data_IF_361289317672
#
_entry.id   IF_361289317672
#
_cell.length_a   1.000
_cell.length_b   1.000
_cell.length_c   1.000
_cell.angle_alpha   90.00
_cell.angle_beta   90.00
_cell.angle_gamma   90.00
#
_symmetry.space_group_name_H-M   'P 1'
#
loop_
_entity.id
_entity.type
_entity.pdbx_description
1 polymer ?
#
# COMPACT_ATOMS: atom_id res chain seq x y z
N UNK A 1 1.12 7.81 17.20
CA UNK A 1 -0.19 7.52 18.25
C UNK A 1 -1.14 8.69 18.65
N UNK A 2 -0.72 9.29 19.40
CA UNK A 2 -1.79 10.89 19.86
C UNK A 2 -2.23 11.58 19.11
N UNK A 3 -1.58 11.73 17.80
CA UNK A 3 -2.17 12.83 16.51
C UNK A 3 -3.68 11.95 16.23
N UNK A 4 -3.27 10.65 15.95
CA UNK A 4 -4.24 10.02 15.23
C UNK A 4 -5.25 9.95 16.27
N UNK A 5 -5.53 9.36 17.54
CA UNK A 5 -6.41 9.69 18.42
C UNK A 5 -7.39 10.91 18.52
N UNK A 6 -6.44 12.05 18.49
CA UNK A 6 -7.29 13.15 18.98
C UNK A 6 -7.85 13.57 17.38
N UNK A 7 -6.88 12.75 16.13
CA UNK A 7 -7.88 13.34 14.74
C UNK A 7 -9.42 12.94 14.60
N UNK A 8 -9.60 11.61 15.12
CA UNK A 8 -10.56 10.70 15.37
C UNK A 8 -11.55 11.45 15.88
N UNK A 9 -11.02 11.96 17.59
CA UNK A 9 -11.85 12.82 18.39
C UNK A 9 -12.20 13.59 17.41
N UNK A 10 -11.91 14.54 16.85
CA UNK A 10 -11.56 15.93 15.97
C UNK A 10 -13.21 15.35 14.87
N UNK A 11 -13.91 14.37 14.65
CA UNK A 11 -14.17 14.08 13.22
C UNK A 11 -15.87 14.42 13.54
N UNK A 12 -16.49 15.05 12.74
CA UNK A 12 -17.75 15.66 12.58
C UNK A 12 -19.18 14.19 12.48
N UNK A 13 -18.77 13.39 12.41
CA UNK A 13 -19.70 12.33 12.52
C UNK A 13 -18.89 11.78 13.56
N UNK A 14 -20.01 11.82 14.48
CA UNK A 14 -20.44 10.69 16.20
C UNK A 14 -20.23 9.49 16.08
N UNK A 15 -21.33 9.00 15.56
CA UNK A 15 -21.46 7.52 15.63
C UNK A 15 -20.38 6.56 14.91
N UNK A 16 -19.57 6.50 16.10
CA UNK A 16 -18.35 5.47 15.34
C UNK A 16 -18.08 5.01 16.85
N UNK A 17 -16.96 4.21 16.88
CA UNK A 17 -16.11 3.75 17.77
C UNK A 17 -14.36 3.01 17.21
N UNK A 18 -13.93 3.43 17.95
CA UNK A 18 -12.42 3.36 17.42
C UNK A 18 -11.63 1.67 18.81
N UNK A 19 -11.62 0.66 18.06
CA UNK A 19 -11.13 -0.34 18.36
C UNK A 19 -9.46 -0.56 18.26
N UNK A 20 -8.62 -0.24 18.86
CA UNK A 20 -7.22 -0.21 19.37
C UNK A 20 -6.75 -1.49 19.69
N UNK A 21 -5.59 -1.70 19.31
CA UNK A 21 -5.22 -3.04 19.58
C UNK A 21 -3.62 -2.35 19.78
N UNK A 22 -2.85 -2.88 20.80
CA UNK A 22 -1.41 -2.45 21.28
C UNK A 22 -0.83 -3.69 21.15
N UNK A 23 -0.07 -3.92 20.10
CA UNK A 23 1.09 -5.06 19.57
C UNK A 23 2.17 -5.42 20.58
N UNK A 24 2.09 -5.06 21.94
CA UNK A 24 3.64 -4.74 22.88
C UNK A 24 4.25 -4.08 22.71
N UNK A 25 3.93 -2.89 22.79
CA UNK A 25 4.73 -1.14 22.62
C UNK A 25 5.30 -1.34 23.67
N UNK A 26 6.27 -0.97 23.75
CA UNK A 26 7.83 -0.68 24.44
C UNK A 26 7.86 1.12 24.38
N UNK A 27 7.59 2.28 23.72
CA UNK A 27 7.32 3.45 23.59
C UNK A 27 6.73 4.15 24.22
N UNK A 28 5.73 3.96 25.67
CA UNK A 28 4.91 4.72 26.25
C UNK A 28 3.50 4.57 24.88
N UNK A 29 3.63 3.88 23.80
CA UNK A 29 1.88 3.93 23.34
C UNK A 29 0.73 3.53 23.58
N UNK A 30 0.63 2.49 24.60
CA UNK A 30 0.45 1.93 25.36
C UNK A 30 -0.42 2.41 26.62
N UNK A 31 0.08 3.25 27.23
CA UNK A 31 -0.57 4.58 28.13
C UNK A 31 -0.79 5.55 27.57
N UNK A 32 -0.77 6.02 26.10
CA UNK A 32 -1.66 6.90 25.88
C UNK A 32 -2.48 6.73 25.50
N UNK A 33 -2.81 4.96 24.77
CA UNK A 33 -4.13 4.31 24.67
C UNK A 33 -5.32 4.56 25.61
N UNK A 34 -4.19 3.80 26.78
CA UNK A 34 -5.28 3.77 28.29
C UNK A 34 -5.92 5.23 28.26
N UNK A 35 -4.99 6.24 28.97
CA UNK A 35 -5.35 7.62 29.22
C UNK A 35 -6.52 8.02 27.80
N UNK A 36 -6.36 7.31 26.49
CA UNK A 36 -7.56 8.41 25.50
C UNK A 36 -8.80 7.68 25.87
N UNK A 37 -8.31 6.22 26.16
CA UNK A 37 -9.75 5.51 26.52
C UNK A 37 -10.79 5.63 27.54
N UNK A 38 -10.08 6.16 28.66
CA UNK A 38 -10.63 6.55 30.05
C UNK A 38 -11.51 7.97 29.70
N UNK A 39 -11.04 8.72 28.58
CA UNK A 39 -11.47 10.07 28.43
C UNK A 39 -12.79 10.40 27.41
N UNK A 40 -12.40 8.96 26.67
CA UNK A 40 -13.65 8.99 25.37
C UNK A 40 -14.15 7.66 25.06
N UNK A 41 -14.91 6.93 25.65
CA UNK A 41 -16.23 6.05 25.72
C UNK A 41 -16.37 5.27 24.43
N UNK A 42 -16.02 5.80 23.18
CA UNK A 42 -15.90 5.31 22.18
C UNK A 42 -14.40 4.44 21.84
N UNK A 43 -13.71 4.30 22.50
CA UNK A 43 -11.87 4.32 22.46
C UNK A 43 -11.95 2.72 23.46
N UNK A 44 -11.93 1.85 22.64
CA UNK A 44 -11.63 0.20 22.84
C UNK A 44 -9.99 -0.43 23.53
N UNK A 45 -9.76 -0.42 23.92
CA UNK A 45 -7.90 -1.19 24.14
C UNK A 45 -8.33 -2.01 24.30
N UNK A 46 -6.86 -2.88 23.93
CA UNK A 46 -6.77 -4.58 23.97
C UNK A 46 -4.99 -4.25 23.73
N UNK A 47 -4.67 -4.81 24.78
CA UNK A 47 -3.06 -5.05 24.56
C UNK A 47 -2.55 -6.78 24.59
N UNK A 48 -1.85 -6.68 23.77
CA UNK A 48 -1.25 -8.64 23.18
C UNK A 48 -0.02 -8.40 23.55
N UNK A 49 0.53 -9.48 23.95
CA UNK A 49 1.98 -10.04 23.36
C UNK A 49 2.60 -10.04 22.24
N UNK A 50 1.32 -10.70 21.54
CA UNK A 50 2.25 -10.89 19.89
C UNK A 50 2.39 -9.44 19.19
N UNK A 51 3.48 -9.25 18.84
CA UNK A 51 3.97 -8.18 18.09
C UNK A 51 3.52 -7.88 16.69
N UNK A 52 2.94 -9.11 16.25
CA UNK A 52 2.60 -9.09 14.56
C UNK A 52 1.24 -8.14 14.84
N UNK A 53 1.50 -6.90 13.88
CA UNK A 53 0.86 -6.16 13.91
C UNK A 53 -0.26 -6.44 12.60
N UNK A 54 -0.59 -7.55 12.16
CA UNK A 54 -1.31 -8.48 11.23
C UNK A 54 -2.34 -9.21 12.13
N UNK A 55 -1.91 -9.70 13.26
CA UNK A 55 -2.86 -10.53 14.21
C UNK A 55 -3.58 -9.48 14.76
N UNK A 56 -2.69 -8.65 15.26
CA UNK A 56 -3.23 -7.48 16.18
C UNK A 56 -4.88 -6.26 15.07
N UNK A 57 -4.70 -6.42 13.24
CA UNK A 57 -5.84 -6.03 12.52
C UNK A 57 -6.19 -6.88 12.91
N UNK A 58 -6.21 -8.48 12.61
CA UNK A 58 -7.05 -9.75 12.69
C UNK A 58 -8.24 -9.16 13.68
N UNK A 59 -7.63 -9.14 15.57
CA UNK A 59 -8.38 -8.58 16.54
C UNK A 59 -9.03 -7.61 16.85
N UNK A 60 -8.99 -7.02 15.91
CA UNK A 60 -9.46 -5.77 15.57
C UNK A 60 -10.73 -5.48 15.15
N UNK A 61 -10.61 -6.28 13.55
CA UNK A 61 -11.69 -6.52 13.14
C UNK A 61 -12.56 -7.07 13.52
N UNK A 62 -12.09 -8.57 13.91
CA UNK A 62 -13.14 -9.38 14.83
C UNK A 62 -13.71 -8.94 15.91
N UNK A 63 -13.65 -7.85 16.27
CA UNK A 63 -13.93 -7.01 17.39
C UNK A 63 -15.21 -5.94 16.89
N UNK A 64 -14.26 -5.23 16.06
CA UNK A 64 -15.15 -3.90 15.62
C UNK A 64 -16.78 -4.43 15.25
N UNK A 65 -17.50 -3.82 16.23
CA UNK A 65 -19.05 -3.82 15.33
C UNK A 65 -20.06 -2.70 14.53
N UNK A 66 -19.40 -1.74 13.86
CA UNK A 66 -19.84 -0.97 13.01
C UNK A 66 -19.94 -1.64 11.59
N UNK A 67 -21.32 -0.82 10.96
CA UNK A 67 -21.73 -1.64 9.65
C UNK A 67 -20.12 -1.39 8.34
N UNK A 68 -19.28 -0.39 8.65
CA UNK A 68 -18.42 -0.50 7.84
C UNK A 68 -17.17 0.22 8.68
N UNK A 69 -15.61 -0.64 7.92
CA UNK A 69 -14.33 -0.26 8.92
C UNK A 69 -13.37 0.58 8.24
N UNK A 70 -12.89 1.08 8.80
CA UNK A 70 -11.69 1.85 8.30
C UNK A 70 -10.34 1.70 9.29
N UNK A 71 -9.33 1.65 8.28
CA UNK A 71 -8.06 1.12 9.25
C UNK A 71 -7.36 2.02 8.90
N UNK A 72 -6.30 2.58 10.10
CA UNK A 72 -5.74 3.97 10.29
C UNK A 72 -4.50 3.17 11.36
N UNK A 73 -3.20 3.60 10.33
CA UNK A 73 -2.24 3.33 11.19
C UNK A 73 -1.61 4.60 12.58
N UNK A 74 -1.19 4.25 13.58
CA UNK A 74 -0.43 5.15 13.80
C UNK A 74 0.13 6.32 13.91
N UNK A 75 0.58 5.91 13.16
CA UNK A 75 1.02 7.58 12.24
C UNK A 75 0.51 8.44 11.08
N UNK A 76 -0.92 8.17 10.78
CA UNK A 76 -1.94 8.56 9.96
C UNK A 76 -2.86 9.72 11.40
N UNK A 77 -3.14 10.54 10.36
CA UNK A 77 -4.51 11.09 11.19
C UNK A 77 -5.43 12.10 10.12
N UNK A 78 -6.48 11.91 10.45
CA UNK A 78 -8.05 12.06 9.62
C UNK A 78 -8.04 13.99 9.83
N UNK A 79 -8.27 14.07 8.54
CA UNK A 79 -9.22 15.97 8.89
C UNK A 79 -10.83 15.70 9.23
N UNK A 80 -11.29 16.59 9.90
CA UNK A 80 -12.92 16.80 10.60
C UNK A 80 -13.52 15.88 9.64
N UNK A 81 -14.06 16.30 8.68
CA UNK A 81 -15.11 15.59 7.96
C UNK A 81 -14.53 13.96 6.83
N UNK A 82 -13.52 13.92 7.58
CA UNK A 82 -13.39 12.06 6.21
C UNK A 82 -14.26 11.23 7.17
N UNK A 83 -15.24 10.89 7.86
CA UNK A 83 -16.02 9.87 8.28
C UNK A 83 -17.11 10.54 7.63
N UNK A 84 -17.83 11.55 7.84
CA UNK A 84 -18.88 11.85 7.28
C UNK A 84 -18.85 11.68 5.88
N UNK A 85 -17.88 12.32 5.37
CA UNK A 85 -17.81 12.23 3.44
C UNK A 85 -17.78 10.78 2.78
N UNK A 86 -17.01 9.77 3.83
CA UNK A 86 -16.86 8.41 3.20
C UNK A 86 -18.40 7.34 3.78
N UNK A 87 -18.68 8.00 4.55
CA UNK A 87 -19.98 7.25 5.47
C UNK A 87 -21.22 8.16 4.48
N UNK A 88 -21.40 9.13 3.99
CA UNK A 88 -22.27 9.25 2.96
C UNK A 88 -22.41 9.15 1.38
N UNK A 89 -21.07 8.43 1.30
CA UNK A 89 -21.17 8.30 -0.12
C UNK A 89 -21.38 6.51 -0.09
N UNK A 90 -20.98 5.78 0.80
CA UNK A 90 -21.53 4.53 1.30
C UNK A 90 -22.38 4.48 1.41
N UNK A 91 -23.47 5.60 2.19
CA UNK A 91 -24.97 5.13 2.35
C UNK A 91 -25.61 5.86 0.82
N UNK A 92 -25.60 6.69 0.33
CA UNK A 92 -26.45 7.34 -0.72
C UNK A 92 -26.17 6.08 -1.71
N UNK A 93 -25.67 5.02 -1.88
CA UNK A 93 -25.30 4.34 -3.20
C UNK A 93 -25.53 2.69 -2.60
N UNK A 94 -25.61 2.42 -1.08
CA UNK A 94 -25.26 1.35 -0.77
C UNK A 94 -24.03 0.43 -1.36
N UNK A 95 -22.81 1.30 -1.25
CA UNK A 95 -21.56 1.01 -1.62
C UNK A 95 -21.06 -0.22 -0.53
N UNK A 96 -20.16 -1.53 -1.07
CA UNK A 96 -19.49 -1.79 0.05
C UNK A 96 -17.79 -1.92 0.26
N UNK A 97 -17.63 -0.49 -0.75
CA UNK A 97 -16.40 -0.04 -0.91
C UNK A 97 -16.20 1.55 -0.73
N UNK A 98 -15.95 2.29 -0.18
CA UNK A 98 -15.82 3.66 -0.55
C UNK A 98 -13.96 4.00 -0.40
N UNK A 99 -13.45 4.57 -1.63
CA UNK A 99 -11.82 5.00 -1.31
C UNK A 99 -11.77 6.54 -1.35
N UNK A 100 -11.39 7.40 -0.59
CA UNK A 100 -10.90 8.62 -0.96
C UNK A 100 -9.21 9.06 -1.35
N UNK A 101 -9.06 10.03 -1.43
CA UNK A 101 -7.37 10.20 -1.83
C UNK A 101 -6.62 10.20 -0.36
N UNK A 102 -5.17 10.37 -0.74
CA UNK A 102 -4.72 10.49 1.05
C UNK A 102 -3.44 11.14 0.21
N UNK A 103 -2.57 11.68 1.46
CA UNK A 103 -0.89 12.40 1.35
C UNK A 103 -0.56 11.54 2.38
N UNK A 104 0.88 11.61 1.99
CA UNK A 104 1.89 10.87 2.44
C UNK A 104 2.75 12.13 2.69
N UNK A 105 2.99 12.12 3.90
CA UNK A 105 4.04 13.86 4.21
C UNK A 105 5.57 13.13 4.71
N UNK A 106 6.24 13.02 3.96
CA UNK A 106 7.50 12.41 4.25
C UNK A 106 8.57 13.52 5.02
N UNK A 107 8.87 13.51 6.29
CA UNK A 107 10.20 14.26 6.59
C UNK A 107 11.39 14.02 5.88
N UNK A 108 12.18 15.13 5.41
CA UNK A 108 13.26 14.91 4.88
C UNK A 108 14.40 16.01 5.39
N UNK A 109 14.98 15.51 6.46
CA UNK A 109 15.67 16.78 7.69
C UNK A 109 15.21 17.67 7.56
N UNK A 110 15.39 19.11 7.57
CA UNK A 110 14.65 20.03 7.74
C UNK A 110 12.92 20.06 7.02
N UNK A 111 12.95 19.09 5.78
CA UNK A 111 11.88 19.44 4.42
C UNK A 111 11.25 18.78 4.62
N UNK A 112 10.07 18.51 4.54
CA UNK A 112 8.93 18.39 4.31
C UNK A 112 8.67 17.77 2.57
N UNK A 113 8.16 16.61 2.60
CA UNK A 113 7.87 16.11 1.23
C UNK A 113 6.58 15.51 0.75
N UNK A 114 5.29 16.62 0.42
CA UNK A 114 4.30 16.08 0.10
C UNK A 114 4.17 15.26 -0.79
N UNK A 115 3.27 13.90 -1.06
CA UNK A 115 2.92 12.94 -2.16
C UNK A 115 1.51 12.46 -1.85
N UNK A 116 0.40 13.14 -3.13
CA UNK A 116 -0.73 12.84 -3.00
C UNK A 116 -1.29 12.06 -3.91
N UNK A 117 -1.86 11.20 -3.66
CA UNK A 117 -2.71 10.32 -4.21
C UNK A 117 -4.13 11.08 -4.56
N UNK A 118 -4.41 11.45 -5.71
CA UNK A 118 -5.78 12.02 -5.91
C UNK A 118 -6.85 10.80 -6.38
N UNK A 119 -8.25 11.36 -5.37
CA UNK A 119 -9.60 10.53 -6.05
C UNK A 119 -10.20 11.90 -7.03
N UNK A 120 -11.36 10.90 -7.37
CA UNK A 120 -11.89 11.67 -7.93
C UNK A 120 -13.63 11.26 -7.27
N UNK A 121 -14.69 12.06 -7.64
CA UNK A 121 -16.04 11.75 -7.33
C UNK A 121 -16.57 10.81 -8.16
N UNK A 122 -16.78 9.29 -7.71
CA UNK A 122 -17.12 8.56 -8.99
C UNK A 122 -17.91 7.32 -8.12
N UNK A 123 -18.80 6.91 -9.06
CA UNK A 123 -19.93 5.33 -8.09
C UNK A 123 -19.77 4.19 -9.07
N UNK A 124 -19.45 3.31 -8.99
CA UNK A 124 -19.37 1.99 -9.47
C UNK A 124 -20.65 1.30 -9.05
N UNK A 125 -21.35 0.55 -9.82
CA UNK A 125 -22.50 -0.02 -9.46
C UNK A 125 -22.77 -1.45 -9.80
N UNK A 126 -21.57 -1.79 -10.97
CA UNK A 126 -21.66 -2.75 -11.02
C UNK A 126 -20.25 -3.40 -11.28
N UNK A 127 -19.85 -4.92 -10.94
CA UNK A 127 -18.74 -5.26 -10.84
C UNK A 127 -17.92 -4.82 -12.07
N UNK A 128 -18.78 -5.24 -13.39
CA UNK A 128 -18.28 -4.87 -14.60
C UNK A 128 -17.20 -3.70 -14.98
N UNK A 129 -18.37 -2.38 -14.49
CA UNK A 129 -18.05 -1.11 -14.77
C UNK A 129 -16.78 -0.44 -13.74
N UNK A 130 -16.47 -1.37 -12.56
CA UNK A 130 -15.19 -1.23 -11.78
C UNK A 130 -13.65 -1.84 -12.12
N UNK A 131 -14.38 -3.18 -12.13
CA UNK A 131 -13.09 -4.36 -12.98
C UNK A 131 -12.67 -3.69 -14.34
N UNK A 132 -13.26 -2.67 -15.12
CA UNK A 132 -12.99 -2.49 -16.28
C UNK A 132 -11.92 -0.96 -16.00
N UNK A 133 -12.44 -0.26 -15.00
CA UNK A 133 -11.59 1.14 -14.41
C UNK A 133 -10.62 0.52 -13.29
N UNK A 134 -10.36 -0.74 -12.96
CA UNK A 134 -9.58 -1.25 -12.04
C UNK A 134 -8.13 -0.75 -12.24
N UNK A 135 -7.14 -0.77 -13.80
CA UNK A 135 -6.06 -0.42 -14.32
C UNK A 135 -5.47 0.54 -13.98
N UNK A 136 -6.41 1.72 -13.93
CA UNK A 136 -6.02 2.78 -13.77
C UNK A 136 -6.23 3.57 -12.15
N UNK A 137 -7.15 2.90 -11.30
CA UNK A 137 -7.35 3.03 -9.71
C UNK A 137 -5.76 2.57 -9.40
N UNK A 138 -5.40 1.09 -9.46
CA UNK A 138 -3.71 0.79 -9.72
C UNK A 138 -2.52 1.77 -9.82
N UNK A 139 -2.91 2.57 -10.90
CA UNK A 139 -2.12 3.21 -11.48
C UNK A 139 -1.80 4.40 -10.76
N UNK A 140 -2.86 4.65 -10.24
CA UNK A 140 -3.09 6.01 -9.28
C UNK A 140 -2.47 5.24 -7.96
N UNK A 141 -2.36 4.11 -7.65
CA UNK A 141 -2.08 4.19 -6.21
C UNK A 141 -3.21 4.10 -5.22
N UNK A 142 -4.25 4.03 -6.03
CA UNK A 142 -5.63 4.21 -4.92
C UNK A 142 -6.14 2.38 -4.57
N UNK A 143 -5.27 1.87 -5.46
CA UNK A 143 -6.31 0.33 -4.89
C UNK A 143 -5.60 -0.50 -3.87
N UNK A 144 -4.50 -0.56 -3.79
CA UNK A 144 -3.74 -1.11 -2.57
C UNK A 144 -3.53 -0.83 -1.39
N UNK A 145 -3.51 0.55 -0.76
CA UNK A 145 -2.83 0.85 0.81
C UNK A 145 -4.46 0.54 1.14
N UNK A 146 -4.23 0.73 2.81
CA UNK A 146 -5.33 0.83 3.04
C UNK A 146 -6.21 2.36 3.58
N UNK A 147 -5.09 2.99 3.35
CA UNK A 147 -5.39 4.64 3.31
C UNK A 147 -6.56 5.10 2.77
N UNK A 148 -7.54 5.42 3.50
CA UNK A 148 -8.91 7.09 3.16
C UNK A 148 -9.60 5.35 2.78
N UNK A 149 -9.68 4.65 3.23
CA UNK A 149 -11.14 3.27 2.85
C UNK A 149 -11.83 2.88 3.64
N UNK A 150 -13.14 3.22 3.32
CA UNK A 150 -13.96 2.04 4.25
C UNK A 150 -14.75 0.92 3.59
N UNK A 151 -14.36 -0.01 4.36
CA UNK A 151 -14.93 -1.06 3.79
C UNK A 151 -16.06 -1.44 4.18
N UNK A 152 -17.20 -2.28 3.63
CA UNK A 152 -18.47 -2.87 4.14
C UNK A 152 -18.21 -3.89 5.12
N UNK A 153 -18.11 -4.25 6.53
CA UNK A 153 -17.41 -5.29 7.83
C UNK A 153 -17.97 -6.36 7.41
N UNK A 154 -19.26 -6.64 6.62
CA UNK A 154 -20.41 -7.96 6.36
C UNK A 154 -19.35 -8.60 5.13
N UNK A 155 -19.37 -7.65 4.25
CA UNK A 155 -18.20 -8.04 3.35
C UNK A 155 -16.99 -8.78 3.15
N UNK A 156 -15.95 -7.79 4.11
CA UNK A 156 -15.34 -8.33 4.39
C UNK A 156 -14.76 -9.86 5.15
N UNK A 157 -16.17 -9.69 6.28
CA UNK A 157 -16.04 -10.89 7.26
C UNK A 157 -16.62 -12.26 5.85
N UNK A 158 -17.36 -12.48 5.17
CA UNK A 158 -17.58 -12.85 4.24
C UNK A 158 -16.61 -13.38 3.30
N UNK A 159 -16.03 -12.32 2.99
CA UNK A 159 -14.69 -12.76 2.11
C UNK A 159 -13.69 -13.53 2.78
N UNK A 160 -13.85 -13.82 4.19
CA UNK A 160 -13.07 -14.61 4.70
C UNK A 160 -11.08 -14.18 4.37
N UNK A 161 -11.09 -12.94 4.51
CA UNK A 161 -10.18 -12.03 4.43
C UNK A 161 -9.74 -11.53 5.41
N UNK A 162 -8.47 -11.78 5.90
CA UNK A 162 -7.60 -11.66 7.41
C UNK A 162 -5.80 -11.09 6.42
N UNK A 163 -5.60 -10.17 7.36
CA UNK A 163 -4.15 -9.64 7.51
C UNK A 163 -3.44 -10.67 7.99
N UNK A 164 -3.94 -12.00 9.01
CA UNK A 164 -2.85 -12.84 9.08
C UNK A 164 -3.10 -13.87 8.26
N UNK A 165 -3.98 -14.04 7.58
CA UNK A 165 -4.55 -15.31 7.20
C UNK A 165 -3.48 -15.51 6.01
N UNK A 166 -3.14 -17.32 5.45
CA UNK A 166 -2.43 -17.41 4.43
C UNK A 166 -3.49 -17.54 3.28
N UNK A 167 -5.11 -17.48 3.52
CA UNK A 167 -5.97 -17.56 2.62
C UNK A 167 -6.19 -16.63 1.47
N UNK A 168 -5.46 -15.44 1.39
CA UNK A 168 -5.24 -14.81 0.62
C UNK A 168 -4.40 -14.28 -0.71
N UNK A 169 -3.65 -15.69 -0.83
CA UNK A 169 -2.83 -15.83 -1.73
C UNK A 169 -3.71 -17.33 -2.25
N UNK A 170 -3.23 -17.34 -3.99
CA UNK A 170 -3.97 -18.50 -4.46
C UNK A 170 -2.62 -19.61 -3.99
N UNK A 171 -2.83 -20.79 -4.43
CA UNK A 171 -1.96 -21.77 -3.88
C UNK A 171 -0.66 -21.43 -3.96
N UNK A 172 0.33 -20.73 -5.11
CA UNK A 172 1.03 -20.55 -5.95
C UNK A 172 1.65 -19.36 -5.25
N UNK A 173 0.68 -18.04 -4.24
CA UNK A 173 1.32 -16.90 -3.94
C UNK A 173 2.20 -17.23 -2.66
N UNK A 174 3.44 -16.95 -2.14
CA UNK A 174 3.87 -16.88 -1.35
C UNK A 174 3.44 -16.11 -0.17
N UNK A 175 3.70 -15.86 0.80
CA UNK A 175 3.62 -14.93 2.10
C UNK A 175 3.65 -13.88 1.86
N UNK A 176 2.38 -13.37 1.48
CA UNK A 176 1.99 -11.96 1.17
C UNK A 176 2.05 -10.99 1.74
N UNK A 177 2.82 -10.26 2.45
CA UNK A 177 2.58 -8.76 3.30
C UNK A 177 0.84 -8.52 3.18
N UNK A 178 0.55 -8.53 4.33
CA UNK A 178 -1.13 -9.51 4.57
C UNK A 178 -1.49 -7.54 4.17
N UNK A 179 -1.07 -6.89 3.94
CA UNK A 179 -2.13 -5.52 3.88
C UNK A 179 -3.11 -5.71 2.53
N UNK A 180 -1.85 -5.62 1.17
CA UNK A 180 -2.46 -6.01 0.05
C UNK A 180 -3.20 -6.98 -0.27
N UNK A 181 -2.98 -8.20 0.61
CA UNK A 181 -2.84 -9.38 0.61
C UNK A 181 -4.90 -9.31 1.12
N UNK A 182 -5.00 -8.57 2.04
CA UNK A 182 -6.71 -8.32 3.08
C UNK A 182 -7.38 -7.07 1.73
N UNK A 183 -6.32 -6.21 1.27
CA UNK A 183 -7.44 -5.49 -0.21
C UNK A 183 -7.60 -6.32 -1.33
N UNK A 184 -6.72 -7.23 -1.53
CA UNK A 184 -6.73 -7.64 -2.90
C UNK A 184 -7.85 -8.69 -2.27
N UNK A 185 -7.64 -9.65 -1.73
CA UNK A 185 -8.83 -10.42 -1.09
C UNK A 185 -10.40 -9.65 -1.23
N UNK A 186 -10.35 -8.46 -0.80
CA UNK A 186 -11.97 -7.77 -0.77
C UNK A 186 -12.23 -7.46 -2.16
N UNK A 187 -11.04 -7.37 -2.69
CA UNK A 187 -11.63 -6.26 -3.84
C UNK A 187 -12.08 -7.75 -5.32
N UNK A 188 -11.60 -8.94 -4.90
CA UNK A 188 -11.90 -10.24 -5.48
C UNK A 188 -13.25 -9.78 -6.26
N UNK A 189 -14.28 -9.94 -5.04
CA UNK A 189 -15.75 -9.97 -5.82
C UNK A 189 -16.89 -9.06 -5.07
N UNK A 190 -16.20 -7.67 -4.85
CA UNK A 190 -16.68 -6.53 -4.31
C UNK A 190 -17.78 -6.20 -5.49
N UNK A 191 -18.99 -5.83 -5.27
CA UNK A 191 -19.66 -5.43 -5.98
C UNK A 191 -19.95 -3.73 -6.54
N UNK A 192 -19.82 -3.18 -5.56
CA UNK A 192 -20.24 -1.55 -5.46
C UNK A 192 -19.15 -0.72 -4.90
N UNK A 193 -18.57 0.14 -5.70
CA UNK A 193 -17.14 0.42 -4.98
C UNK A 193 -17.92 2.05 -5.33
N UNK A 194 -17.91 3.38 -4.38
CA UNK A 194 -17.22 4.54 -5.06
C UNK A 194 -15.74 5.24 -4.30
N UNK A 195 -16.13 6.14 -5.09
CA UNK A 195 -15.07 7.30 -4.70
C UNK A 195 -14.75 8.45 -4.16
N UNK A 196 -14.72 9.37 -3.49
CA UNK A 196 -14.75 10.81 -2.92
C UNK A 196 -14.04 11.57 -3.47
N UNK A 197 -13.71 12.76 -3.77
CA UNK A 197 -13.09 13.97 -3.98
C UNK A 197 -12.21 14.25 -2.76
N UNK A 198 -11.96 13.60 -2.07
CA UNK A 198 -11.26 13.98 -0.99
C UNK A 198 -9.92 13.66 -0.62
N UNK A 199 -9.03 14.27 -0.02
CA UNK A 199 -7.72 14.23 0.49
C UNK A 199 -7.56 14.59 1.95
N UNK A 200 -8.48 13.37 2.89
CA UNK A 200 -8.36 13.94 4.26
C UNK A 200 -7.62 13.29 4.76
N UNK A 201 -7.44 12.12 4.29
CA UNK A 201 -6.11 10.98 4.62
C UNK A 201 -4.93 11.31 5.14
N UNK A 202 -3.97 11.13 6.06
CA UNK A 202 -2.81 11.79 5.93
C UNK A 202 -1.97 10.58 6.58
N UNK A 203 -0.95 10.27 6.55
CA UNK A 203 0.27 9.51 6.50
C UNK A 203 1.30 10.29 7.36
N UNK A 204 1.81 10.54 8.19
CA UNK A 204 3.42 11.35 8.67
C UNK A 204 4.40 9.58 8.75
N UNK A 205 5.55 9.90 7.61
CA UNK A 205 6.60 8.75 7.68
C UNK A 205 7.63 9.87 8.04
N UNK A 206 8.78 9.39 8.65
CA UNK A 206 9.95 9.49 8.73
C UNK A 206 11.33 9.14 7.73
N UNK A 207 12.18 9.88 7.03
CA UNK A 207 13.29 8.98 6.42
C UNK A 207 13.90 7.74 7.27
N UNK A 208 13.85 7.62 8.43
CA UNK A 208 13.94 6.68 9.19
C UNK A 208 12.61 5.31 9.10
N UNK A 209 11.38 6.27 9.05
CA UNK A 209 10.04 5.28 9.02
C UNK A 209 10.22 4.85 7.51
N UNK A 210 10.43 5.80 6.75
CA UNK A 210 10.57 5.24 5.29
C UNK A 210 10.77 4.23 4.92
N UNK A 211 10.05 2.99 5.97
CA UNK A 211 9.78 1.63 5.94
C UNK A 211 9.87 1.09 4.56
N UNK A 212 10.54 1.79 3.09
CA UNK A 212 10.66 1.28 2.39
C UNK A 212 11.56 0.03 2.49
N UNK A 213 11.40 -0.89 3.14
CA UNK A 213 12.12 -2.13 3.43
C UNK A 213 13.56 -1.96 2.84
N UNK A 214 14.44 -1.91 3.64
CA UNK A 214 15.58 -1.48 2.89
C UNK A 214 15.84 -2.56 1.94
N UNK A 215 15.70 -1.43 0.26
CA UNK A 215 15.94 -2.57 -0.70
C UNK A 215 16.76 -3.74 -0.73
N UNK A 216 16.38 -4.97 -0.65
CA UNK A 216 17.16 -5.90 -0.52
C UNK A 216 16.39 -7.30 -1.22
N UNK A 217 16.60 -7.94 -0.48
CA UNK A 217 16.47 -9.22 -1.26
C UNK A 217 14.56 -9.68 -0.37
N UNK A 218 14.32 -9.18 0.59
CA UNK A 218 12.93 -9.24 0.90
C UNK A 218 11.86 -8.54 0.21
N UNK A 219 12.26 -6.76 -0.42
CA UNK A 219 11.71 -6.36 -1.26
C UNK A 219 11.42 -6.68 -2.29
N UNK A 220 12.39 -7.37 -2.61
CA UNK A 220 12.11 -8.22 -4.29
C UNK A 220 11.46 -9.34 -4.17
N UNK A 221 11.65 -10.41 -2.78
CA UNK A 221 10.71 -11.37 -2.62
C UNK A 221 8.84 -10.79 -2.58
N UNK A 222 9.10 -9.70 -2.12
CA UNK A 222 7.21 -8.94 -1.75
C UNK A 222 7.32 -8.44 -2.95
N UNK A 223 7.88 -7.97 -3.58
CA UNK A 223 7.17 -7.41 -5.21
C UNK A 223 6.54 -8.87 -6.35
N UNK A 224 7.32 -9.85 -6.28
CA UNK A 224 7.09 -10.83 -6.68
C UNK A 224 5.65 -11.73 -6.17
N UNK A 225 5.76 -11.54 -5.37
CA UNK A 225 4.02 -11.65 -4.63
C UNK A 225 3.53 -10.79 -4.45
N UNK A 226 3.35 -9.55 -4.57
CA UNK A 226 2.75 -8.48 -5.05
C UNK A 226 2.22 -8.43 -6.60
N UNK A 227 3.16 -8.56 -7.69
CA UNK A 227 2.85 -9.43 -8.99
C UNK A 227 2.44 -10.43 -9.03
N UNK A 228 2.21 -11.58 -8.14
CA UNK A 228 1.72 -12.68 -8.55
C UNK A 228 -0.25 -12.80 -7.87
N UNK A 229 0.08 -12.24 -6.76
CA UNK A 229 -1.02 -11.61 -6.23
C UNK A 229 -2.10 -10.86 -7.23
N UNK A 230 -1.99 -9.80 -7.64
CA UNK A 230 -2.35 -8.95 -8.67
C UNK A 230 -2.81 -9.32 -10.27
N UNK A 231 -2.07 -10.27 -10.35
CA UNK A 231 -2.20 -11.07 -11.73
C UNK A 231 -3.52 -11.99 -11.25
N UNK A 232 -3.74 -12.92 -10.19
CA UNK A 232 -4.60 -13.53 -9.65
C UNK A 232 -5.57 -13.08 -9.79
N UNK A 233 -5.55 -11.98 -9.07
CA UNK A 233 -6.84 -10.87 -8.98
C UNK A 233 -7.24 -10.81 -10.57
N UNK A 234 -6.72 -10.27 -11.32
CA UNK A 234 -6.98 -9.70 -12.70
C UNK A 234 -7.22 -11.48 -13.95
N UNK A 235 -6.88 -12.75 -13.74
CA UNK A 235 -7.17 -13.44 -13.88
C UNK A 235 -8.65 -14.00 -13.29
N UNK A 236 -8.83 -13.71 -11.80
CA UNK A 236 -10.33 -13.74 -11.39
C UNK A 236 -11.37 -13.17 -12.36
N UNK A 237 -10.88 -12.05 -12.20
CA UNK A 237 -11.98 -10.88 -12.71
C UNK A 237 -12.00 -11.19 -14.74
N UNK A 238 -11.41 -11.97 -15.14
CA UNK A 238 -11.22 -12.38 -16.71
C UNK A 238 -10.19 -11.11 -17.46
N UNK A 239 -9.52 -10.22 -16.95
CA UNK A 239 -8.65 -9.36 -17.34
C UNK A 239 -7.26 -9.56 -17.45
N UNK A 240 -7.16 -10.99 -17.84
CA UNK A 240 -5.90 -11.23 -18.47
C UNK A 240 -5.46 -11.20 -19.73
N UNK A 241 -6.83 -10.97 -20.50
CA UNK A 241 -6.67 -10.59 -21.89
C UNK A 241 -6.72 -8.85 -22.10
N UNK A 242 -6.76 -8.19 -21.39
CA UNK A 242 -6.94 -6.63 -21.22
C UNK A 242 -5.34 -6.05 -21.49
N UNK A 243 -5.34 -5.30 -22.35
CA UNK A 243 -4.14 -4.76 -22.25
C UNK A 243 -3.57 -3.58 -21.60
N UNK A 244 -4.82 -2.78 -20.92
CA UNK A 244 -3.98 -1.48 -20.18
C UNK A 244 -3.95 -2.40 -18.91
N UNK A 245 -4.79 -3.24 -18.21
CA UNK A 245 -4.76 -4.04 -17.06
C UNK A 245 -3.17 -4.76 -17.28
N UNK A 246 -2.91 -5.06 -18.22
CA UNK A 246 -1.66 -5.87 -18.49
C UNK A 246 -0.33 -4.90 -18.20
N UNK A 247 -0.28 -3.92 -19.45
CA UNK A 247 0.50 -2.62 -19.51
C UNK A 247 0.94 -2.01 -17.75
N UNK A 248 -0.28 -2.06 -17.15
CA UNK A 248 -0.27 -1.65 -15.87
C UNK A 248 0.96 -2.18 -14.94
N UNK A 249 0.02 -3.45 -15.13
CA UNK A 249 1.14 -4.57 -13.94
C UNK A 249 2.68 -4.80 -14.61
N UNK A 250 3.02 -4.99 -15.59
CA UNK A 250 4.17 -4.63 -16.09
C UNK A 250 4.89 -3.51 -15.92
N UNK A 251 4.15 -2.30 -15.88
CA UNK A 251 5.06 -1.65 -15.62
C UNK A 251 5.19 -0.93 -14.33
N UNK A 252 3.85 -1.06 -13.46
CA UNK A 252 4.70 -1.19 -11.83
C UNK A 252 5.76 -2.01 -11.72
N UNK A 253 5.50 -3.27 -12.33
CA UNK A 253 6.15 -4.12 -11.97
C UNK A 253 8.09 -3.46 -11.96
N UNK A 254 8.35 -3.23 -13.33
CA UNK A 254 9.37 -2.83 -13.28
C UNK A 254 10.26 -1.51 -12.77
N UNK A 255 9.19 -0.70 -12.66
CA UNK A 255 9.12 0.69 -11.74
C UNK A 255 9.89 0.17 -9.65
N UNK A 256 9.22 -0.46 -9.75
CA UNK A 256 9.42 -1.48 -8.45
C UNK A 256 10.66 -2.37 -8.25
N UNK A 257 11.20 -2.78 -9.33
CA UNK A 257 12.10 -3.62 -9.25
C UNK A 257 13.36 -2.90 -9.68
N UNK A 258 13.15 -1.63 -10.59
CA UNK A 258 14.30 -0.13 -10.79
C UNK A 258 14.54 -0.02 -9.16
N UNK A 259 13.68 0.44 -8.46
CA UNK A 259 13.26 1.15 -6.78
C UNK A 259 14.29 -0.11 -6.05
N UNK A 260 14.16 -1.73 -6.05
CA UNK A 260 14.89 -2.33 -5.23
C UNK A 260 16.54 -2.12 -6.02
N UNK A 261 16.75 -2.47 -7.15
CA UNK A 261 18.01 -1.81 -7.53
C UNK A 261 19.01 -0.73 -7.54
N UNK A 262 17.96 0.49 -7.36
CA UNK A 262 18.23 1.83 -7.08
C UNK A 262 18.68 1.48 -5.06
N UNK A 263 18.28 0.57 -4.69
CA UNK A 263 17.99 0.58 -3.10
C UNK A 263 19.52 -0.05 -2.69
N UNK A 264 19.76 -1.07 -3.21
CA UNK A 264 21.07 -2.17 -3.73
C UNK A 264 22.20 -0.88 -3.75
N UNK A 265 22.25 -0.73 -5.00
CA UNK A 265 23.21 0.19 -5.65
C UNK A 265 23.38 1.98 -4.83
N UNK A 266 22.29 2.09 -3.76
CA UNK A 266 22.24 3.49 -3.24
C UNK A 266 23.16 3.03 -2.18
N UNK A 267 23.26 1.88 -1.25
CA UNK A 267 24.09 2.01 -0.06
C UNK A 267 25.59 1.37 -0.30
N UNK A 268 25.77 0.79 -1.67
CA UNK A 268 27.03 0.29 -1.99
C UNK A 268 27.71 1.19 -2.43
N UNK A 269 29.58 0.94 -2.41
CA UNK A 269 30.29 1.59 -2.76
C UNK A 269 29.94 1.98 -4.10
N UNK A 270 30.64 3.34 -5.55
CA UNK A 270 30.81 3.20 -6.36
C UNK A 270 31.22 1.99 -7.20
N UNK A 271 32.46 1.47 -7.25
CA UNK A 271 32.51 -0.05 -7.71
C UNK A 271 31.55 -0.88 -7.34
N UNK A 272 30.39 -1.59 -7.61
CA UNK A 272 29.80 -3.04 -7.17
C UNK A 272 30.81 -3.83 -6.11
N UNK A 273 30.45 -4.34 -5.36
CA UNK A 273 31.35 -5.53 -4.29
C UNK A 273 30.06 -6.83 -5.30
N UNK A 274 30.92 -7.89 -4.90
CA UNK A 274 30.29 -8.95 -6.09
C UNK A 274 28.70 -9.98 -5.13
N UNK A 275 28.73 -9.23 -3.77
CA UNK A 275 27.77 -9.37 -3.51
C UNK A 275 26.00 -8.48 -3.61
N UNK A 276 26.63 -7.48 -3.78
CA UNK A 276 25.76 -6.31 -4.54
C UNK A 276 25.61 -7.19 -5.83
N UNK A 277 26.23 -7.58 -6.72
CA UNK A 277 25.66 -7.70 -8.42
C UNK A 277 25.08 -8.98 -8.39
N UNK A 278 25.58 -9.77 -7.19
CA UNK A 278 24.43 -11.36 -7.36
C UNK A 278 22.97 -11.37 -6.79
N UNK A 279 23.33 -9.79 -6.05
CA UNK A 279 21.73 -9.51 -5.75
C UNK A 279 20.75 -8.35 -6.79
N UNK A 280 21.20 -7.98 -7.43
CA UNK A 280 20.92 -6.84 -8.76
C UNK A 280 20.74 -8.76 -10.04
N UNK A 281 21.92 -8.90 -10.05
CA UNK A 281 21.65 -10.75 -10.99
C UNK A 281 20.29 -11.27 -10.87
N UNK A 282 20.17 -11.62 -9.82
CA UNK A 282 18.96 -12.54 -9.38
C UNK A 282 17.91 -11.75 -9.56
N UNK A 283 17.86 -10.57 -9.36
CA UNK A 283 16.58 -9.81 -9.40
C UNK A 283 16.00 -9.32 -10.88
N UNK A 284 17.20 -9.17 -11.99
CA UNK A 284 17.17 -9.09 -13.46
C UNK A 284 17.24 -10.22 -14.49
N UNK A 285 17.71 -11.57 -13.52
CA UNK A 285 17.84 -12.49 -14.04
C UNK A 285 16.29 -13.75 -14.95
N UNK A 286 15.46 -13.43 -13.94
CA UNK A 286 13.58 -13.94 -14.13
C UNK A 286 13.59 -13.57 -15.56
N UNK A 287 13.30 -14.82 -16.44
CA UNK A 287 12.22 -14.75 -17.11
C UNK A 287 11.40 -13.53 -17.64
N UNK A 288 10.39 -13.59 -16.04
CA UNK A 288 9.54 -12.38 -15.94
C UNK A 288 10.07 -11.13 -15.82
N UNK A 289 11.28 -10.96 -15.40
CA UNK A 289 11.80 -9.70 -15.33
C UNK A 289 12.27 -8.74 -16.62
N UNK A 290 12.75 -10.24 -17.35
CA UNK A 290 13.25 -9.70 -18.32
C UNK A 290 11.66 -9.67 -19.45
N UNK A 291 10.85 -9.97 -19.52
CA UNK A 291 9.35 -10.11 -20.13
C UNK A 291 8.82 -8.99 -19.82
N UNK A 292 8.80 -8.17 -18.30
CA UNK A 292 8.10 -6.96 -18.29
C UNK A 292 9.32 -6.19 -18.54
N UNK A 293 10.31 -6.09 -18.51
CA UNK A 293 11.21 -4.80 -19.10
C UNK A 293 11.28 -4.09 -20.89
N UNK A 294 10.62 -5.45 -21.24
CA UNK A 294 10.45 -5.88 -22.90
C UNK A 294 8.90 -5.27 -23.19
N UNK A 295 8.40 -5.04 -22.14
CA UNK A 295 6.58 -4.86 -22.61
C UNK A 295 6.15 -3.65 -21.93
N UNK A 296 6.62 -3.08 -20.59
CA UNK A 296 6.46 -2.05 -20.10
C UNK A 296 6.77 -0.93 -20.52
N UNK A 297 6.10 0.20 -20.43
CA UNK A 297 5.99 1.77 -21.02
C UNK A 297 6.76 2.36 -19.59
N UNK A 298 6.94 2.69 -19.14
CA UNK A 298 7.54 3.59 -17.72
C UNK A 298 7.37 4.75 -18.11
N UNK A 299 7.01 5.42 -16.86
CA UNK A 299 6.62 7.08 -17.42
C UNK A 299 7.85 8.13 -16.98
N UNK A 300 8.59 7.38 -16.07
CA UNK A 300 9.40 8.06 -15.82
C UNK A 300 10.79 7.89 -16.27
N UNK A 301 11.89 9.10 -16.73
CA UNK A 301 12.89 8.92 -17.35
C UNK A 301 13.92 7.77 -16.93
N UNK A 302 14.32 8.13 -15.41
CA UNK A 302 15.13 7.23 -14.80
C UNK A 302 14.62 5.80 -15.11
N UNK A 303 13.44 5.37 -14.62
CA UNK A 303 13.15 3.66 -14.87
C UNK A 303 13.17 3.51 -16.62
N UNK A 304 12.78 4.25 -17.62
CA UNK A 304 13.02 4.03 -18.46
C UNK A 304 14.37 3.79 -19.70
N UNK A 305 15.12 4.68 -18.22
CA UNK A 305 17.13 4.26 -18.80
C UNK A 305 17.53 3.33 -18.65
N UNK A 306 16.68 2.22 -17.47
CA UNK A 306 17.27 1.59 -16.76
C UNK A 306 17.18 0.08 -17.51
N UNK A 307 16.06 0.25 -18.17
CA UNK A 307 14.52 -0.55 -18.64
C UNK A 307 15.59 -1.46 -19.70
N UNK A 308 17.10 -0.76 -20.68
CA UNK A 308 17.15 -2.00 -21.43
C UNK A 308 18.22 -2.95 -20.88
N UNK A 309 19.12 -2.14 -19.87
CA UNK A 309 20.23 -3.30 -18.41
C UNK A 309 19.02 -4.43 -17.95
N UNK A 310 18.17 -4.05 -17.72
CA UNK A 310 17.20 -5.26 -16.53
C UNK A 310 16.82 -6.56 -18.33
N UNK A 311 16.31 -5.59 -19.34
CA UNK A 311 16.26 -6.80 -20.46
C UNK A 311 17.41 -7.56 -21.08
N UNK A 312 18.35 -7.06 -20.78
CA UNK A 312 19.50 -7.82 -21.27
C UNK A 312 20.18 -8.27 -20.20
N UNK A 313 20.00 -8.37 -19.07
CA UNK A 313 20.13 -9.53 -17.55
C UNK A 313 21.55 -8.43 -17.31
N UNK A 314 22.17 -7.36 -17.74
CA UNK A 314 23.63 -6.28 -17.60
C UNK A 314 23.34 -5.83 -16.20
N UNK A 315 23.97 -6.58 -15.10
CA UNK A 315 23.33 -6.04 -13.66
C UNK A 315 24.61 -5.12 -13.39
N UNK A 316 25.79 -5.47 -13.69
CA UNK A 316 26.88 -4.23 -13.83
C UNK A 316 26.40 -2.99 -13.91
N UNK A 317 26.04 -2.91 -15.49
CA UNK A 317 24.89 -1.88 -15.83
C UNK A 317 23.81 -1.18 -15.11
N UNK A 318 23.46 -2.08 -14.87
CA UNK A 318 22.13 -1.68 -13.82
C UNK A 318 22.33 -1.31 -12.47
N UNK A 319 23.36 -1.71 -11.94
CA UNK A 319 24.14 -1.01 -10.97
C UNK A 319 24.76 0.31 -10.59
N UNK A 320 25.23 0.44 -12.09
CA UNK A 320 25.92 1.58 -12.06
C UNK A 320 24.91 2.87 -12.76
N UNK A 321 24.15 2.55 -13.58
CA UNK A 321 23.15 3.29 -13.81
C UNK A 321 22.56 3.77 -11.90
N UNK A 322 21.75 3.26 -11.49
CA UNK A 322 21.38 3.41 -10.31
C UNK A 322 21.94 4.02 -9.57
N UNK A 323 23.54 3.79 -9.59
CA UNK A 323 24.09 4.27 -8.57
C UNK A 323 24.38 5.90 -8.98
N UNK A 324 24.87 6.31 -10.26
CA UNK A 324 24.55 7.23 -10.69
C UNK A 324 23.72 8.25 -10.85
N UNK A 325 22.22 7.67 -10.92
CA UNK A 325 21.18 8.63 -10.55
C UNK A 325 20.59 8.55 -9.22
N UNK A 326 21.39 7.88 -8.56
CA UNK A 326 21.34 8.07 -6.63
C UNK A 326 22.55 9.38 -6.11
N UNK A 327 23.28 9.51 -7.19
CA UNK A 327 24.31 10.85 -6.65
C UNK A 327 23.53 11.90 -7.41
N UNK A 328 22.93 12.26 -8.37
CA UNK A 328 22.20 13.11 -8.56
C UNK A 328 20.87 13.88 -8.51
N UNK A 329 20.33 12.63 -7.85
CA UNK A 329 19.28 12.64 -6.28
C UNK A 329 19.42 13.43 -5.29
N UNK A 330 20.50 13.48 -5.04
CA UNK A 330 21.41 13.88 -3.59
C UNK A 330 20.97 12.63 -2.53
N UNK A 331 20.46 11.52 -2.37
CA UNK A 331 19.98 10.48 -1.75
C UNK A 331 18.11 10.98 -1.54
N UNK A 332 17.70 10.98 -2.80
CA UNK A 332 16.32 11.17 -2.86
C UNK A 332 15.59 9.48 -3.38
N UNK A 333 15.02 9.22 -2.38
CA UNK A 333 14.65 7.93 -3.04
C UNK A 333 13.98 7.73 -4.67
N UNK A 334 14.31 6.55 -5.16
CA UNK A 334 13.60 6.45 -6.52
C UNK A 334 12.12 5.81 -6.28
N UNK A 335 11.38 6.83 -7.10
CA UNK A 335 9.53 6.08 -6.64
C UNK A 335 8.88 7.43 -6.22
N UNK A 336 7.98 7.64 -6.81
CA UNK A 336 7.21 8.86 -6.62
C UNK A 336 5.73 8.25 -6.43
N UNK A 337 5.26 7.54 -6.57
CA UNK A 337 4.15 6.75 -6.71
C UNK A 337 3.37 6.70 -4.51
N UNK A 338 2.25 7.44 -4.11
CA UNK A 338 2.51 7.67 -2.87
C UNK A 338 2.08 6.02 -2.50
N UNK A 339 1.84 5.03 -2.57
CA UNK A 339 1.62 3.94 -2.38
C UNK A 339 2.56 3.31 -2.39
N UNK A 340 3.32 3.59 -2.57
CA UNK A 340 4.94 2.87 -2.42
C UNK A 340 5.06 3.03 -1.57
N UNK A 341 4.61 3.95 -0.46
CA UNK A 341 5.08 4.35 0.71
C UNK A 341 3.95 3.90 2.10
N UNK A 342 2.96 3.42 1.38
CA UNK A 342 1.90 2.75 2.72
C UNK A 342 1.69 1.45 2.54
#
# INVERSE_FOLDING_TARGET
MRRALESLQAQTFTNFEVVAVDAGSTDGTARILDTMSERDMRISVTHVEDKSVFSALDLALSRARGEYVLMMRQSAWAEPALLAELLDAAQKSDLELVMGGFTVNVAVGSRELSLVAESEDRVFLTQHDFRAAAWSLFDRGLMAPLCAKLFDRQVALAAGVGFASKACAGADAGQMDSIHGFTLGFLRDVERVGMVCATRYHVALSVGDLGLPAPGPQTYQRLETEYAATLALLRHWGMEGDAASMEMLQRRYVEILVACIDGVAGRGPIAPKAEDLESVSRMISTEHAQLAASVAQPRDGFTRAMTPSIRNGNARKAYSQAKLWGLLRHGMPAGTSPDAYV
#
